data_IF_000901961756
#
_entry.id   IF_000901961756
#
_cell.length_a   1.000
_cell.length_b   1.000
_cell.length_c   1.000
_cell.angle_alpha   90.00
_cell.angle_beta   90.00
_cell.angle_gamma   90.00
#
_symmetry.space_group_name_H-M   'P 1'
#
loop_
_entity.id
_entity.type
_entity.pdbx_description
1 polymer ?
#
# COMPACT_ATOMS: atom_id res chain seq x y z
N UNK A 1 15.90 14.27 -16.70
CA UNK A 1 15.69 13.75 -17.85
C UNK A 1 14.60 14.08 -18.90
N UNK A 2 14.65 15.20 -19.51
CA UNK A 2 13.47 15.90 -20.50
C UNK A 2 14.75 16.58 -21.23
N UNK A 3 14.13 16.61 -22.34
CA UNK A 3 14.58 17.57 -23.95
C UNK A 3 13.98 18.05 -23.94
N UNK A 4 13.13 18.85 -23.55
CA UNK A 4 12.53 19.96 -23.52
C UNK A 4 12.63 20.95 -22.59
N UNK A 5 13.27 22.37 -22.62
CA UNK A 5 13.08 23.61 -22.25
C UNK A 5 12.18 24.31 -22.00
N UNK A 6 11.02 24.47 -21.26
CA UNK A 6 10.30 25.67 -20.88
C UNK A 6 10.48 27.15 -21.54
N UNK A 7 10.00 27.18 -22.50
CA UNK A 7 10.17 28.54 -22.74
C UNK A 7 9.42 29.66 -21.32
N UNK A 8 10.25 30.59 -21.24
CA UNK A 8 9.70 31.95 -20.68
C UNK A 8 8.15 32.45 -20.39
N UNK A 9 7.45 32.34 -21.56
CA UNK A 9 6.06 32.58 -22.31
C UNK A 9 5.34 31.12 -22.34
N UNK A 10 5.92 30.24 -21.46
CA UNK A 10 4.60 28.38 -21.28
C UNK A 10 4.41 27.63 -22.62
N UNK A 11 4.16 26.98 -22.57
CA UNK A 11 3.38 26.02 -23.52
C UNK A 11 2.63 26.72 -24.24
N UNK A 12 2.23 26.89 -25.90
CA UNK A 12 1.53 27.07 -26.53
C UNK A 12 1.07 25.79 -27.28
N UNK A 13 -0.49 25.59 -27.58
CA UNK A 13 -1.13 24.90 -28.74
C UNK A 13 -0.33 24.19 -29.84
N UNK A 14 0.31 25.12 -30.60
CA UNK A 14 0.94 25.24 -31.55
C UNK A 14 2.35 24.87 -30.96
N UNK A 15 3.16 23.92 -31.75
CA UNK A 15 4.26 23.58 -32.04
C UNK A 15 5.65 24.40 -32.21
N UNK A 16 6.05 24.63 -31.28
CA UNK A 16 7.41 25.74 -30.97
C UNK A 16 8.59 24.94 -31.47
N UNK A 17 9.62 26.07 -31.62
CA UNK A 17 11.15 25.68 -31.98
C UNK A 17 11.90 24.40 -30.94
N UNK A 18 11.04 24.81 -29.66
CA UNK A 18 12.06 24.37 -28.52
C UNK A 18 11.31 22.78 -28.55
N UNK A 19 10.26 22.99 -28.84
CA UNK A 19 9.84 21.03 -28.84
C UNK A 19 10.09 20.25 -30.57
N UNK A 20 10.22 20.81 -31.03
CA UNK A 20 10.65 20.21 -32.46
C UNK A 20 11.85 20.00 -32.27
N UNK A 21 12.91 21.02 -31.49
CA UNK A 21 14.31 20.46 -31.54
C UNK A 21 14.39 19.31 -30.38
N UNK A 22 13.45 19.24 -29.05
CA UNK A 22 13.71 18.17 -28.26
C UNK A 22 12.80 17.23 -29.06
N UNK A 23 12.03 16.65 -29.97
CA UNK A 23 11.68 15.61 -30.35
C UNK A 23 12.91 15.02 -31.54
N UNK A 24 13.24 15.97 -32.26
CA UNK A 24 14.72 15.67 -32.80
C UNK A 24 15.92 14.97 -31.91
N UNK A 25 16.35 15.41 -30.87
CA UNK A 25 17.00 14.79 -29.63
C UNK A 25 16.37 13.66 -29.33
N UNK A 26 15.31 13.74 -28.87
CA UNK A 26 14.71 12.34 -28.23
C UNK A 26 14.58 11.28 -29.53
N UNK A 27 14.21 11.20 -30.87
CA UNK A 27 14.42 10.54 -32.09
C UNK A 27 15.64 10.25 -32.08
N UNK A 28 16.63 10.78 -32.22
CA UNK A 28 18.62 10.68 -32.70
C UNK A 28 18.64 10.12 -31.39
N UNK A 29 17.98 10.05 -30.02
CA UNK A 29 19.22 9.60 -28.85
C UNK A 29 18.62 7.88 -29.00
N UNK A 30 17.22 7.90 -29.34
CA UNK A 30 16.57 6.18 -29.86
C UNK A 30 16.61 5.96 -31.11
N UNK A 31 17.33 6.32 -31.91
CA UNK A 31 17.65 5.71 -33.01
C UNK A 31 16.68 5.46 -34.07
N UNK A 32 15.60 6.80 -33.94
CA UNK A 32 14.56 6.72 -34.80
C UNK A 32 14.51 7.59 -35.64
N UNK A 33 13.88 7.98 -37.01
CA UNK A 33 14.04 8.53 -37.87
C UNK A 33 13.97 10.46 -37.29
N UNK A 34 14.96 10.75 -37.61
CA UNK A 34 14.95 12.21 -36.93
C UNK A 34 14.24 13.27 -38.06
N UNK A 35 12.97 13.66 -37.78
CA UNK A 35 12.46 14.16 -38.47
C UNK A 35 11.61 15.85 -38.21
N UNK A 36 11.69 15.55 -36.65
CA UNK A 36 11.36 16.47 -35.45
C UNK A 36 9.54 16.41 -35.64
N UNK A 37 9.08 15.26 -36.08
CA UNK A 37 7.68 15.39 -35.86
C UNK A 37 7.46 13.83 -35.10
N UNK A 38 5.97 14.21 -33.84
CA UNK A 38 5.40 13.00 -33.60
C UNK A 38 4.01 13.10 -34.04
N UNK A 39 3.67 11.92 -34.77
CA UNK A 39 2.12 11.81 -35.53
C UNK A 39 1.95 10.54 -34.38
N UNK A 40 0.43 10.60 -34.39
CA UNK A 40 -0.38 9.80 -34.33
C UNK A 40 0.08 8.61 -35.04
N UNK A 41 -0.16 7.27 -33.97
CA UNK A 41 0.29 6.01 -34.81
C UNK A 41 1.99 5.90 -35.48
N UNK A 42 2.49 7.14 -35.22
CA UNK A 42 4.20 7.29 -35.43
C UNK A 42 4.59 6.55 -34.85
N UNK A 43 6.57 6.23 -35.50
CA UNK A 43 7.30 5.85 -34.83
C UNK A 43 7.79 6.13 -33.50
N UNK A 44 7.64 7.58 -33.44
CA UNK A 44 8.33 8.57 -32.14
C UNK A 44 7.11 8.75 -30.83
N UNK A 45 5.85 7.95 -31.32
CA UNK A 45 4.67 7.97 -30.14
C UNK A 45 4.74 6.58 -29.82
N UNK A 46 4.89 5.80 -30.69
CA UNK A 46 5.09 3.88 -30.19
C UNK A 46 6.31 3.87 -29.20
N UNK A 47 7.61 4.30 -30.10
CA UNK A 47 9.13 4.17 -28.90
C UNK A 47 8.25 5.07 -27.54
N UNK A 48 7.76 5.99 -27.46
CA UNK A 48 7.58 6.85 -26.14
C UNK A 48 6.78 6.00 -25.40
N UNK A 49 5.49 5.23 -26.21
CA UNK A 49 4.88 4.70 -25.46
C UNK A 49 5.30 3.61 -24.66
N UNK A 50 5.85 2.64 -25.53
CA UNK A 50 6.97 1.91 -25.10
C UNK A 50 7.55 1.55 -23.79
N UNK A 51 7.87 2.94 -23.93
CA UNK A 51 8.86 3.18 -22.84
C UNK A 51 8.15 3.55 -21.48
N UNK A 52 6.78 4.39 -21.75
CA UNK A 52 5.81 4.43 -20.79
C UNK A 52 5.37 3.00 -20.22
N UNK A 53 5.07 2.85 -20.79
CA UNK A 53 5.10 0.72 -20.41
C UNK A 53 5.67 0.01 -19.75
N UNK A 54 6.99 0.10 -20.26
CA UNK A 54 8.04 -0.75 -19.79
C UNK A 54 8.59 0.08 -18.21
N UNK A 55 8.47 1.38 -17.91
CA UNK A 55 8.45 2.33 -16.97
C UNK A 55 7.44 1.39 -15.80
N UNK A 56 6.06 1.32 -16.45
CA UNK A 56 5.14 1.20 -15.94
C UNK A 56 5.15 -0.42 -15.13
N UNK A 57 5.62 -1.45 -15.73
CA UNK A 57 6.06 -2.67 -15.68
C UNK A 57 7.01 -2.88 -14.55
N UNK A 58 8.07 -2.17 -14.45
CA UNK A 58 8.93 -1.82 -13.25
C UNK A 58 8.48 -1.55 -11.56
N UNK A 59 6.72 -0.92 -11.53
CA UNK A 59 6.02 -0.94 -10.60
C UNK A 59 6.52 -2.18 -9.37
N UNK A 60 6.53 -1.07 -8.87
CA UNK A 60 6.55 -2.04 -7.43
C UNK A 60 5.62 -1.73 -6.09
N UNK A 61 5.19 -3.27 -4.97
CA UNK A 61 4.16 -3.39 -4.50
C UNK A 61 2.83 -2.23 -4.69
N UNK A 62 2.82 -3.01 -6.18
CA UNK A 62 1.27 -2.30 -6.27
C UNK A 62 1.17 -1.01 -7.07
N UNK A 63 2.06 -0.25 -6.92
CA UNK A 63 2.49 1.07 -7.63
C UNK A 63 2.99 0.41 -9.51
N UNK A 64 1.81 0.71 -9.84
CA UNK A 64 2.02 0.46 -11.33
C UNK A 64 1.45 1.56 -12.32
N UNK A 65 1.05 2.92 -11.91
CA UNK A 65 1.04 4.01 -12.31
C UNK A 65 1.54 5.55 -12.56
N UNK A 66 1.81 5.47 -13.87
CA UNK A 66 2.79 6.41 -14.38
C UNK A 66 2.10 7.95 -14.36
N UNK A 67 2.39 8.99 -13.27
CA UNK A 67 1.14 10.01 -13.56
C UNK A 67 2.14 11.67 -13.30
N UNK A 68 1.67 12.33 -13.73
CA UNK A 68 2.82 13.88 -13.32
C UNK A 68 1.99 14.37 -12.11
N UNK A 69 2.59 14.15 -10.88
CA UNK A 69 2.06 15.12 -9.57
C UNK A 69 3.00 16.06 -8.89
N UNK A 70 2.51 17.14 -8.44
CA UNK A 70 2.50 18.29 -7.84
C UNK A 70 3.26 18.05 -6.40
N UNK A 71 4.48 18.74 -5.90
CA UNK A 71 4.51 18.14 -4.54
C UNK A 71 4.05 18.30 -3.44
N UNK A 72 2.65 19.05 -3.24
CA UNK A 72 1.84 19.13 -2.47
C UNK A 72 1.01 17.53 -2.63
N UNK A 73 -0.10 16.99 -4.00
CA UNK A 73 -0.08 16.09 -3.98
C UNK A 73 0.44 14.63 -3.77
N UNK A 74 1.81 14.68 -4.12
CA UNK A 74 3.02 13.64 -3.87
C UNK A 74 2.85 13.81 -1.84
N UNK A 75 2.84 14.72 -1.03
CA UNK A 75 3.10 15.09 0.24
C UNK A 75 1.73 14.22 0.39
N UNK A 76 0.40 15.02 -0.15
CA UNK A 76 -1.11 14.15 0.50
C UNK A 76 -1.09 12.52 0.01
N UNK A 77 -0.50 11.91 -1.08
CA UNK A 77 -0.59 10.54 -1.34
C UNK A 77 0.30 9.97 0.17
N UNK A 78 1.22 10.07 0.55
CA UNK A 78 2.34 9.95 1.77
C UNK A 78 1.43 10.24 3.07
N UNK A 79 0.67 11.55 3.46
CA UNK A 79 -0.10 11.06 4.39
C UNK A 79 -1.35 10.17 4.48
N UNK A 80 -1.47 10.03 3.19
CA UNK A 80 -2.83 8.82 2.89
C UNK A 80 -1.82 7.29 3.04
N UNK A 81 -1.08 7.64 3.65
CA UNK A 81 -0.46 6.30 3.81
C UNK A 81 0.22 5.52 2.63
N UNK A 82 0.45 6.22 1.75
CA UNK A 82 1.60 5.80 0.66
C UNK A 82 3.28 5.79 1.23
N UNK A 83 3.71 5.12 0.43
CA UNK A 83 5.23 5.14 1.03
C UNK A 83 5.73 6.46 0.81
N UNK A 84 6.07 7.04 -0.38
CA UNK A 84 6.54 7.73 -1.28
C UNK A 84 7.95 8.05 -1.06
N UNK A 85 8.33 6.18 -1.71
CA UNK A 85 9.45 6.26 -1.62
C UNK A 85 10.55 6.64 -2.98
N UNK A 86 12.10 6.03 -3.39
CA UNK A 86 12.24 6.00 -4.71
C UNK A 86 12.41 4.67 -5.14
N UNK A 87 12.32 4.46 -6.28
CA UNK A 87 12.06 2.93 -6.79
C UNK A 87 13.47 2.81 -7.31
N UNK A 88 14.41 2.11 -6.75
CA UNK A 88 15.59 1.78 -7.28
C UNK A 88 16.41 1.16 -8.59
N UNK A 89 15.04 0.74 -9.06
CA UNK A 89 15.02 0.15 -10.94
C UNK A 89 14.94 1.60 -11.68
N UNK A 90 13.90 2.17 -11.24
CA UNK A 90 13.45 3.02 -11.89
C UNK A 90 14.17 4.74 -11.91
N UNK A 91 14.58 4.53 -10.47
CA UNK A 91 14.91 5.70 -9.91
C UNK A 91 13.97 7.16 -9.71
N UNK A 92 12.52 6.69 -10.34
CA UNK A 92 11.41 7.54 -10.10
C UNK A 92 10.56 7.24 -8.37
N UNK A 93 9.88 8.44 -8.54
CA UNK A 93 8.83 8.16 -6.79
C UNK A 93 7.80 7.53 -6.87
N UNK A 94 7.69 5.94 -6.03
CA UNK A 94 6.79 5.38 -5.72
C UNK A 94 5.69 5.54 -4.45
N UNK A 95 4.97 4.99 -4.72
CA UNK A 95 3.87 5.38 -3.79
C UNK A 95 2.99 4.02 -3.57
N UNK A 96 3.09 3.36 -2.39
CA UNK A 96 2.12 2.28 -2.50
C UNK A 96 1.91 1.92 -0.58
N UNK A 97 0.61 1.52 -0.59
CA UNK A 97 0.27 1.20 0.74
C UNK A 97 1.51 0.59 1.40
N UNK A 98 1.01 1.50 2.66
CA UNK A 98 2.41 0.30 4.05
C UNK A 98 1.56 0.07 5.25
N UNK A 99 1.97 -1.13 5.44
CA UNK A 99 1.09 -2.01 6.51
C UNK A 99 0.80 -1.17 7.60
N UNK A 100 0.93 0.33 7.75
CA UNK A 100 0.83 1.12 8.98
C UNK A 100 -0.27 1.70 8.30
N UNK A 101 -0.56 2.00 6.81
CA UNK A 101 -2.09 2.85 6.90
C UNK A 101 -3.46 2.12 6.96
N UNK A 102 -4.00 1.27 7.70
CA UNK A 102 -5.06 0.96 8.79
C UNK A 102 -5.75 1.42 9.74
N UNK A 103 -5.80 3.23 9.68
CA UNK A 103 -6.82 3.55 10.15
C UNK A 103 -7.83 3.99 9.11
N UNK A 104 -8.98 2.84 9.13
CA UNK A 104 -9.79 3.41 8.88
C UNK A 104 -10.58 1.78 9.04
N UNK A 105 -11.55 1.92 9.86
CA UNK A 105 -12.91 1.19 9.78
C UNK A 105 -13.92 1.28 8.95
N UNK A 106 -13.90 0.57 7.78
CA UNK A 106 -15.22 0.61 7.45
C UNK A 106 -14.99 -0.72 5.98
N UNK A 107 -15.44 -1.79 6.33
CA UNK A 107 -16.16 -2.99 5.01
C UNK A 107 -15.71 -3.34 4.05
N UNK A 108 -14.63 -3.94 4.12
CA UNK A 108 -14.89 -5.25 2.85
C UNK A 108 -14.06 -6.36 2.86
N UNK A 109 -14.88 -7.43 2.95
CA UNK A 109 -14.34 -8.79 3.78
C UNK A 109 -12.99 -9.61 3.07
N UNK A 110 -12.14 -8.98 3.73
CA UNK A 110 -10.51 -9.02 3.55
C UNK A 110 -10.64 -9.91 4.79
N UNK A 111 -10.99 -11.31 5.19
CA UNK A 111 -10.37 -12.29 6.04
C UNK A 111 -9.56 -12.30 6.34
N UNK A 112 -8.96 -11.63 7.70
CA UNK A 112 -7.53 -11.84 8.47
C UNK A 112 -8.04 -12.96 9.34
N UNK A 113 -6.63 -13.37 9.04
CA UNK A 113 -6.08 -14.39 10.22
C UNK A 113 -5.85 -15.96 9.56
N UNK A 114 -6.69 -17.30 10.21
CA UNK A 114 -6.21 -18.07 9.83
C UNK A 114 -7.45 -19.32 9.78
N UNK A 115 -7.76 -20.15 9.03
CA UNK A 115 -8.15 -21.03 8.36
C UNK A 115 -7.82 -22.71 8.19
N UNK A 116 -9.07 -23.46 8.49
CA UNK A 116 -8.87 -24.92 8.54
C UNK A 116 -9.26 -25.63 6.48
N UNK A 117 -8.41 -25.76 5.81
CA UNK A 117 -8.33 -26.41 4.78
C UNK A 117 -9.66 -27.68 4.81
N UNK A 118 -10.93 -27.39 4.25
CA UNK A 118 -11.69 -28.69 3.93
C UNK A 118 -11.65 -29.01 2.34
N UNK A 119 -11.87 -30.42 2.25
CA UNK A 119 -12.10 -31.15 0.94
C UNK A 119 -13.61 -31.58 0.96
N UNK A 120 -14.03 -31.68 -0.38
CA UNK A 120 -15.19 -31.98 -0.37
C UNK A 120 -15.55 -33.54 -0.48
N UNK A 121 -14.34 -34.55 -0.41
CA UNK A 121 -13.80 -35.59 0.10
C UNK A 121 -14.45 -37.11 -1.01
N UNK A 122 -14.20 -36.22 -1.89
CA UNK A 122 -14.73 -37.27 -2.95
C UNK A 122 -13.54 -37.43 -3.64
N UNK A 123 -13.57 -38.77 -4.53
CA UNK A 123 -12.35 -38.81 -5.70
C UNK A 123 -12.10 -37.82 -6.61
N UNK A 124 -13.23 -37.02 -7.04
CA UNK A 124 -12.56 -35.62 -7.62
C UNK A 124 -11.98 -34.89 -7.30
N UNK A 125 -11.51 -34.53 -6.42
CA UNK A 125 -10.72 -33.94 -5.34
C UNK A 125 -9.24 -33.92 -5.84
N UNK A 126 -8.28 -33.25 -6.20
CA UNK A 126 -7.10 -33.06 -6.79
C UNK A 126 -6.04 -33.77 -5.67
N UNK A 127 -5.15 -34.72 -6.08
CA UNK A 127 -4.14 -34.67 -4.49
C UNK A 127 -3.65 -33.99 -3.90
N UNK A 128 -3.48 -32.88 -4.48
CA UNK A 128 -2.62 -31.40 -3.71
C UNK A 128 -3.41 -30.90 -2.74
N UNK A 129 -4.57 -30.78 -3.08
CA UNK A 129 -6.30 -30.62 -2.33
C UNK A 129 -6.35 -31.15 -1.24
N UNK A 130 -6.87 -33.00 -1.34
CA UNK A 130 -6.24 -33.94 -0.66
C UNK A 130 -5.05 -33.84 0.57
N UNK A 131 -4.19 -33.47 0.33
CA UNK A 131 -2.63 -33.54 1.30
C UNK A 131 -3.11 -32.05 2.22
N UNK A 132 -4.02 -31.10 2.08
CA UNK A 132 -4.26 -29.82 2.60
C UNK A 132 -5.66 -29.75 3.43
N UNK A 133 -6.40 -31.45 3.14
CA UNK A 133 -7.50 -31.62 4.14
C UNK A 133 -6.93 -31.37 5.54
N UNK A 134 -7.98 -30.74 6.51
CA UNK A 134 -7.66 -30.17 7.75
C UNK A 134 -6.52 -29.77 8.26
N UNK A 135 -5.22 -28.92 7.48
CA UNK A 135 -4.44 -28.11 7.69
C UNK A 135 -4.75 -26.77 7.60
N UNK A 136 -3.98 -26.01 8.46
CA UNK A 136 -4.25 -24.36 8.90
C UNK A 136 -3.49 -23.82 8.05
N UNK A 137 -4.33 -22.42 7.19
CA UNK A 137 -3.30 -21.62 6.08
C UNK A 137 -3.60 -20.24 6.79
N UNK A 138 -3.28 -19.32 5.87
CA UNK A 138 -3.08 -18.27 6.88
C UNK A 138 -4.26 -17.81 5.09
N UNK A 139 -4.72 -17.19 5.82
CA UNK A 139 -5.17 -15.48 4.40
C UNK A 139 -4.31 -14.50 3.79
N UNK A 140 -3.35 -14.35 4.56
CA UNK A 140 -2.16 -13.80 3.80
C UNK A 140 -0.82 -14.32 3.21
N UNK A 141 -1.16 -15.64 3.21
CA UNK A 141 0.33 -16.42 2.66
C UNK A 141 -0.56 -17.97 1.99
N UNK A 142 -1.25 -17.41 1.21
CA UNK A 142 -1.76 -18.72 0.25
C UNK A 142 -1.03 -19.37 -0.20
N UNK A 143 -1.15 -21.19 -0.08
CA UNK A 143 -0.63 -22.16 -0.50
C UNK A 143 -0.54 -22.18 -2.53
N UNK A 144 0.17 -22.85 -2.96
CA UNK A 144 0.26 -22.63 -4.34
C UNK A 144 -1.03 -23.09 -5.01
N UNK A 145 -1.41 -22.24 -5.95
CA UNK A 145 -2.75 -22.59 -6.49
C UNK A 145 -4.14 -21.92 -5.64
N UNK A 146 -3.88 -21.17 -5.01
CA UNK A 146 -4.71 -20.20 -4.37
C UNK A 146 -5.19 -20.76 -3.43
N UNK A 147 -6.98 -20.13 -2.80
CA UNK A 147 -7.44 -20.44 -1.52
C UNK A 147 -8.51 -21.96 -2.16
N UNK A 148 -8.90 -22.32 -1.02
CA UNK A 148 -9.85 -22.97 -1.29
C UNK A 148 -11.18 -22.47 -1.90
N UNK A 149 -12.15 -23.13 -3.15
CA UNK A 149 -12.50 -22.74 -3.84
C UNK A 149 -12.32 -21.74 -5.39
N UNK A 150 -11.09 -21.13 -5.15
CA UNK A 150 -10.86 -20.16 -6.53
C UNK A 150 -10.23 -20.89 -7.68
N UNK A 151 -9.56 -22.33 -7.39
CA UNK A 151 -9.22 -22.86 -9.01
C UNK A 151 -10.61 -23.29 -9.54
N UNK A 152 -10.29 -23.64 -11.08
CA UNK A 152 -11.50 -23.90 -11.99
C UNK A 152 -12.51 -25.45 -11.17
N UNK A 153 -14.01 -25.21 -10.75
CA UNK A 153 -14.65 -26.65 -10.53
C UNK A 153 -13.92 -27.01 -8.84
N UNK A 154 -12.81 -26.23 -8.35
CA UNK A 154 -12.78 -26.46 -6.92
C UNK A 154 -14.17 -26.17 -5.92
N UNK A 155 -14.38 -27.36 -5.19
CA UNK A 155 -15.24 -27.44 -4.13
C UNK A 155 -14.58 -27.17 -2.73
N UNK A 156 -13.47 -26.99 -2.69
CA UNK A 156 -12.81 -26.88 -1.25
C UNK A 156 -13.61 -25.60 -0.64
N UNK A 157 -13.12 -25.95 0.75
CA UNK A 157 -14.01 -24.92 1.29
C UNK A 157 -12.81 -24.53 2.89
N UNK A 158 -12.77 -23.05 3.27
CA UNK A 158 -12.23 -22.35 4.58
C UNK A 158 -13.23 -22.62 5.41
N UNK A 159 -12.69 -23.00 6.47
CA UNK A 159 -13.81 -23.84 8.01
C UNK A 159 -12.70 -22.53 8.49
N UNK A 160 -13.63 -21.60 9.79
CA UNK A 160 -13.03 -20.99 10.45
C UNK A 160 -12.48 -21.44 11.13
N UNK A 161 -11.30 -21.40 11.96
CA UNK A 161 -11.22 -22.03 13.44
C UNK A 161 -12.11 -20.94 14.14
N UNK A 162 -13.21 -21.97 15.36
CA UNK A 162 -13.41 -21.48 16.37
C UNK A 162 -12.88 -20.80 17.36
N UNK A 163 -12.10 -19.65 17.68
CA UNK A 163 -11.66 -19.33 19.13
C UNK A 163 -12.76 -19.86 20.06
N UNK A 164 -11.82 -20.15 21.08
CA UNK A 164 -12.05 -20.20 22.41
C UNK A 164 -12.80 -18.64 22.82
N UNK A 165 -14.01 -18.70 22.74
CA UNK A 165 -14.66 -17.34 23.16
C UNK A 165 -15.07 -17.06 24.60
N UNK A 166 -14.38 -18.18 25.31
CA UNK A 166 -14.54 -17.89 26.54
C UNK A 166 -13.20 -17.63 27.40
N UNK A 167 -12.03 -18.30 26.87
CA UNK A 167 -10.74 -17.46 27.27
C UNK A 167 -10.49 -16.09 27.13
N UNK A 168 -11.13 -15.72 25.70
CA UNK A 168 -10.64 -14.34 25.23
C UNK A 168 -11.78 -13.53 26.43
N UNK A 169 -12.85 -13.67 26.36
CA UNK A 169 -13.59 -13.39 27.22
C UNK A 169 -12.93 -13.12 28.73
N UNK A 170 -12.65 -13.96 29.44
CA UNK A 170 -11.81 -14.02 30.75
C UNK A 170 -10.52 -12.71 30.48
N UNK A 171 -9.97 -13.22 29.94
CA UNK A 171 -8.52 -12.32 29.64
C UNK A 171 -8.83 -10.56 29.37
N UNK A 172 -9.84 -10.82 28.35
CA UNK A 172 -10.47 -9.30 28.54
C UNK A 172 -11.06 -8.69 29.89
N UNK A 173 -11.93 -9.77 30.09
CA UNK A 173 -12.41 -9.07 31.76
C UNK A 173 -11.26 -8.69 32.54
N UNK A 174 -10.07 -9.47 32.77
CA UNK A 174 -9.00 -9.72 33.71
C UNK A 174 -7.99 -8.27 33.46
N UNK A 175 -8.04 -7.73 32.21
CA UNK A 175 -7.56 -6.50 31.37
C UNK A 175 -8.24 -5.42 32.08
N UNK A 176 -9.62 -5.45 32.02
CA UNK A 176 -9.96 -4.59 32.38
C UNK A 176 -10.31 -4.03 33.77
N UNK A 177 -10.20 -5.21 34.73
CA UNK A 177 -10.00 -5.00 36.14
C UNK A 177 -8.70 -4.46 36.56
N UNK A 178 -7.62 -4.38 36.01
CA UNK A 178 -6.35 -4.15 36.10
C UNK A 178 -6.10 -2.84 36.09
N UNK A 179 -7.06 -2.46 34.60
CA UNK A 179 -6.96 -1.03 34.46
C UNK A 179 -7.30 -0.12 35.37
N UNK A 180 -8.85 -0.63 35.66
CA UNK A 180 -9.61 0.10 36.80
C UNK A 180 -9.52 -0.03 38.16
N UNK A 181 -8.42 -1.06 38.58
CA UNK A 181 -7.95 -0.75 40.12
C UNK A 181 -6.75 0.17 39.99
N UNK A 182 -6.05 0.76 38.64
CA UNK A 182 -5.08 1.57 38.41
C UNK A 182 -5.55 3.10 38.11
N UNK A 183 -6.41 2.80 38.33
CA UNK A 183 -7.66 4.24 38.09
C UNK A 183 -6.93 5.63 39.41
N UNK A 184 -8.12 5.06 40.59
CA UNK A 184 -7.71 5.41 41.66
C UNK A 184 -6.48 5.56 42.26
N UNK A 185 -5.74 4.69 42.23
CA UNK A 185 -3.94 5.21 42.60
C UNK A 185 -3.49 6.40 41.92
N UNK A 186 -3.65 6.09 40.70
CA UNK A 186 -3.23 7.18 39.61
C UNK A 186 -3.91 8.37 39.72
N UNK A 187 -5.47 9.29 40.34
CA UNK A 187 -6.14 10.09 40.41
C UNK A 187 -5.35 10.76 41.77
N UNK A 188 -5.07 9.75 42.69
CA UNK A 188 -4.43 10.36 44.23
C UNK A 188 -2.64 10.76 43.88
N UNK A 189 -2.52 9.94 43.17
CA UNK A 189 -0.88 10.07 43.16
C UNK A 189 -1.15 12.06 41.97
N UNK A 190 -1.80 11.83 41.28
CA UNK A 190 -1.99 13.30 40.86
C UNK A 190 -1.94 14.20 41.36
N UNK A 191 -3.24 14.19 42.66
CA UNK A 191 -3.11 15.26 43.93
C UNK A 191 -2.39 15.20 44.48
N UNK A 192 -1.48 14.36 45.06
CA UNK A 192 -0.45 14.72 45.98
C UNK A 192 0.80 15.33 45.01
N UNK A 193 0.99 14.97 43.79
CA UNK A 193 1.68 16.27 43.09
C UNK A 193 1.15 17.67 42.59
N UNK A 194 -0.23 17.70 42.58
CA UNK A 194 -0.48 19.41 42.55
C UNK A 194 -0.70 19.82 43.28
N UNK A 195 -0.51 19.14 44.82
CA UNK A 195 -0.08 19.73 46.54
C UNK A 195 1.42 20.07 46.66
N UNK A 196 2.05 19.28 46.10
CA UNK A 196 3.42 19.75 46.34
C UNK A 196 4.13 20.96 45.05
N UNK A 197 3.23 20.96 44.00
CA UNK A 197 3.60 21.81 43.58
C UNK A 197 3.27 23.29 43.68
N UNK A 198 2.54 23.30 44.71
CA UNK A 198 1.42 24.53 44.53
C UNK A 198 2.23 24.94 46.37
N UNK A 199 2.85 23.71 47.04
CA UNK A 199 3.63 24.16 48.11
C UNK A 199 5.10 24.73 47.63
N UNK A 200 5.73 24.50 46.40
CA UNK A 200 7.04 24.75 46.07
C UNK A 200 6.26 25.94 45.37
N UNK A 201 5.34 26.43 44.80
CA UNK A 201 5.32 27.90 44.69
C UNK A 201 4.96 28.65 45.98
N UNK A 202 4.78 28.49 46.57
CA UNK A 202 4.46 29.00 47.91
C UNK A 202 5.90 29.54 48.30
N UNK A 203 6.77 28.37 48.76
CA UNK A 203 8.07 28.69 49.18
C UNK A 203 8.89 29.35 47.88
N UNK A 204 8.91 29.21 47.04
CA UNK A 204 9.42 30.23 46.10
C UNK A 204 9.33 31.68 45.85
N UNK A 205 7.93 32.57 46.66
CA UNK A 205 7.31 33.26 46.42
C UNK A 205 7.93 34.01 48.12
N UNK A 206 8.10 33.62 49.06
CA UNK A 206 9.08 34.19 50.30
C UNK A 206 10.40 34.43 50.40
#
# INVERSE_FOLDING_TARGET
MGFYEVPDWGMTEFPDRALIDAIRSFQHANGLRVDGVMKPGGESESALQSMAQHLQGMGRRGDTVLAHISPAEASLLKERGGAGTINPDTGLLEFYRTAKSTTNKNTSDTKKGSYIWRTAGDSKVRSSHARRNGRTFSWDNPPEGGHPGEAYNCRCTAEEKKKDCEKLKWEKNAAWRRHDDLREPIEKAKGDVAKSENRLEELRSD
#
